data_IF_590242256594
#
_entry.id   IF_590242256594
#
_cell.length_a   1.000
_cell.length_b   1.000
_cell.length_c   1.000
_cell.angle_alpha   90.00
_cell.angle_beta   90.00
_cell.angle_gamma   90.00
#
_symmetry.space_group_name_H-M   'P 1'
#
loop_
_entity.id
_entity.type
_entity.pdbx_description
1 polymer ?
#
# COMPACT_ATOMS: atom_id res chain seq x y z
N UNK A 1 6.45 -5.81 -36.41
CA UNK A 1 6.85 -4.09 -35.30
C UNK A 1 6.13 -3.32 -35.91
N UNK A 2 5.35 -3.12 -34.95
CA UNK A 2 4.39 -1.45 -34.70
C UNK A 2 5.36 -0.55 -34.01
N UNK A 3 5.43 0.50 -34.93
CA UNK A 3 6.29 1.53 -34.58
C UNK A 3 6.26 2.36 -33.26
N UNK A 4 6.98 2.12 -32.21
CA UNK A 4 7.04 3.31 -31.47
C UNK A 4 6.45 4.82 -31.92
N UNK A 5 5.67 5.18 -31.26
CA UNK A 5 4.87 6.51 -31.42
C UNK A 5 5.90 7.34 -30.49
N UNK A 6 6.49 8.12 -30.91
CA UNK A 6 7.75 8.80 -30.14
C UNK A 6 6.72 10.06 -29.91
N UNK A 7 6.51 10.52 -28.29
CA UNK A 7 5.87 11.24 -28.12
C UNK A 7 5.94 12.69 -28.77
N UNK A 8 5.38 13.66 -28.94
CA UNK A 8 5.40 15.07 -29.53
C UNK A 8 5.94 15.87 -28.39
N UNK A 9 6.54 17.07 -28.89
CA UNK A 9 7.14 18.14 -27.46
C UNK A 9 5.61 18.96 -27.21
N UNK A 10 4.32 19.13 -27.66
CA UNK A 10 3.04 19.25 -27.30
C UNK A 10 2.69 18.75 -26.67
N UNK A 11 2.64 17.14 -26.00
CA UNK A 11 1.66 16.30 -24.44
C UNK A 11 3.26 16.32 -23.92
N UNK A 12 3.87 17.68 -23.17
CA UNK A 12 4.75 17.47 -21.78
C UNK A 12 3.49 17.84 -20.95
N UNK A 13 3.34 17.06 -20.54
CA UNK A 13 2.23 17.33 -19.21
C UNK A 13 3.13 17.95 -18.43
N UNK A 14 2.43 19.16 -17.88
CA UNK A 14 2.50 20.56 -17.27
C UNK A 14 3.20 19.98 -15.98
N UNK A 15 4.11 19.01 -16.03
CA UNK A 15 3.71 18.43 -14.36
C UNK A 15 4.20 19.32 -13.48
N UNK A 16 4.40 20.57 -13.18
CA UNK A 16 4.48 21.58 -12.14
C UNK A 16 2.89 22.25 -12.21
N UNK A 17 2.14 21.94 -13.19
CA UNK A 17 0.07 22.38 -12.81
C UNK A 17 -0.30 20.90 -12.31
N UNK A 18 0.52 19.57 -12.51
CA UNK A 18 -0.50 18.65 -12.07
C UNK A 18 -0.19 18.70 -10.71
N UNK A 19 1.31 18.79 -9.77
CA UNK A 19 1.44 18.74 -8.41
C UNK A 19 1.18 20.27 -7.65
N UNK A 20 1.33 21.32 -8.35
CA UNK A 20 1.37 22.38 -7.66
C UNK A 20 -0.48 22.87 -7.55
N UNK A 21 -0.88 22.83 -6.51
CA UNK A 21 -2.38 23.71 -6.49
C UNK A 21 -2.44 24.93 -5.37
N UNK A 22 -3.01 26.13 -5.92
CA UNK A 22 -3.68 26.82 -5.17
C UNK A 22 -4.05 26.18 -4.15
N UNK A 23 -4.19 26.81 -2.93
CA UNK A 23 -4.99 26.83 -1.58
C UNK A 23 -6.66 26.75 -1.59
N UNK A 24 -7.56 27.88 -2.50
CA UNK A 24 -8.25 27.22 -3.47
C UNK A 24 -8.81 25.96 -3.20
N UNK A 25 -8.05 25.65 -4.60
CA UNK A 25 -8.11 24.01 -5.25
C UNK A 25 -7.97 22.85 -4.43
N UNK A 26 -7.40 23.08 -3.24
CA UNK A 26 -6.74 22.12 -1.88
C UNK A 26 -7.94 22.26 -1.24
N UNK A 27 -8.71 23.35 -1.06
CA UNK A 27 -9.91 24.03 -0.25
C UNK A 27 -11.35 22.99 -0.76
N UNK A 28 -11.27 22.98 -1.69
CA UNK A 28 -12.59 22.28 -2.76
C UNK A 28 -11.91 20.84 -3.63
N UNK A 29 -11.28 20.50 -2.59
CA UNK A 29 -11.07 19.18 -3.35
C UNK A 29 -11.29 18.13 -2.62
N UNK A 30 -12.11 16.65 -3.48
CA UNK A 30 -12.40 15.96 -2.70
C UNK A 30 -11.19 15.38 -1.45
N UNK A 31 -11.45 14.69 -0.44
CA UNK A 31 -11.14 14.64 0.87
C UNK A 31 -10.15 13.61 0.65
N UNK A 32 -10.42 12.34 0.20
CA UNK A 32 -9.24 11.18 -0.45
C UNK A 32 -8.22 11.77 -1.46
N UNK A 33 -8.83 12.34 -2.60
CA UNK A 33 -7.86 12.98 -3.39
C UNK A 33 -6.87 13.96 -2.68
N UNK A 34 -7.23 15.24 -1.72
CA UNK A 34 -6.34 16.11 -0.71
C UNK A 34 -5.19 15.13 0.06
N UNK A 35 -6.30 14.18 1.01
CA UNK A 35 -5.11 13.45 2.20
C UNK A 35 -4.37 12.73 1.23
N UNK A 36 -4.28 11.85 0.07
CA UNK A 36 -3.28 11.37 -1.21
C UNK A 36 -2.37 12.30 -1.64
N UNK A 37 -2.60 13.65 -1.71
CA UNK A 37 -1.84 14.46 -2.18
C UNK A 37 -1.15 14.95 -1.01
N UNK A 38 -1.37 14.90 0.26
CA UNK A 38 -0.90 15.76 1.24
C UNK A 38 0.21 14.76 1.59
N UNK A 39 -0.09 13.19 1.61
CA UNK A 39 1.00 12.50 1.56
C UNK A 39 2.51 12.62 0.51
N UNK A 40 2.05 12.57 -0.74
CA UNK A 40 3.02 12.48 -1.77
C UNK A 40 4.25 13.86 -2.23
N UNK A 41 2.65 14.86 -1.84
CA UNK A 41 3.76 16.24 -1.86
C UNK A 41 4.70 16.12 -0.48
N UNK A 42 4.50 16.01 0.38
CA UNK A 42 5.20 15.76 1.74
C UNK A 42 6.30 15.02 1.59
N UNK A 43 5.97 13.72 1.15
CA UNK A 43 7.14 12.94 0.39
C UNK A 43 8.16 13.60 -0.31
N UNK A 44 7.66 14.07 -1.35
CA UNK A 44 8.30 14.75 -2.69
C UNK A 44 9.05 15.91 -2.15
N UNK A 45 8.68 17.13 -1.36
CA UNK A 45 8.97 17.98 -1.35
C UNK A 45 9.66 18.72 0.39
N UNK A 46 9.41 18.08 1.06
CA UNK A 46 9.88 17.70 2.07
C UNK A 46 11.17 16.72 2.83
N UNK A 47 10.18 15.36 3.09
CA UNK A 47 10.52 14.10 3.99
C UNK A 47 12.12 14.30 3.29
N UNK A 48 12.31 13.94 1.45
CA UNK A 48 13.22 13.48 1.02
C UNK A 48 14.77 14.29 1.48
N UNK A 49 14.23 15.76 1.60
CA UNK A 49 14.97 16.94 1.56
C UNK A 49 15.42 16.74 3.16
N UNK A 50 14.68 16.64 3.75
CA UNK A 50 14.94 16.88 5.70
C UNK A 50 16.30 15.84 6.13
N UNK A 51 15.77 14.69 5.11
CA UNK A 51 16.68 13.24 5.68
C UNK A 51 18.04 13.46 5.46
N UNK A 52 17.90 13.88 3.60
CA UNK A 52 19.24 13.95 2.96
C UNK A 52 20.13 15.48 3.75
N UNK A 53 19.43 16.37 4.06
CA UNK A 53 20.05 17.66 5.20
C UNK A 53 20.70 17.30 6.42
N UNK A 54 19.54 16.17 7.56
CA UNK A 54 20.17 15.70 8.66
C UNK A 54 21.67 14.91 8.41
N UNK A 55 21.32 13.88 7.46
CA UNK A 55 22.88 12.78 7.36
C UNK A 55 23.61 13.35 6.84
N UNK A 56 23.02 14.69 5.86
CA UNK A 56 24.78 15.38 5.24
C UNK A 56 25.38 16.34 6.54
N UNK A 57 25.01 16.46 7.55
CA UNK A 57 25.37 17.59 8.51
C UNK A 57 24.84 19.37 7.55
N UNK A 58 23.93 19.30 6.80
CA UNK A 58 23.69 20.29 5.93
C UNK A 58 21.96 21.12 6.58
N UNK A 59 22.29 22.44 6.71
CA UNK A 59 21.49 23.47 6.87
C UNK A 59 20.24 22.40 5.85
N UNK A 60 18.84 22.58 6.18
CA UNK A 60 17.53 22.43 5.03
C UNK A 60 17.00 24.07 4.34
N UNK A 61 16.76 23.84 3.57
CA UNK A 61 16.71 25.54 2.49
C UNK A 61 14.82 25.62 2.77
N UNK A 62 14.74 26.75 3.70
CA UNK A 62 13.39 27.16 4.34
C UNK A 62 12.12 27.03 3.31
N UNK A 63 12.63 26.87 1.36
CA UNK A 63 11.24 26.29 0.68
C UNK A 63 10.78 25.01 0.51
N UNK A 64 11.70 23.99 1.36
CA UNK A 64 11.65 23.11 1.27
C UNK A 64 10.07 23.17 2.24
N UNK A 65 9.84 23.19 3.03
CA UNK A 65 8.73 23.25 4.15
C UNK A 65 7.30 23.72 3.64
N UNK A 66 7.62 25.25 2.30
CA UNK A 66 6.19 25.90 2.14
C UNK A 66 4.94 24.82 1.36
N UNK A 67 5.39 23.61 0.74
CA UNK A 67 4.26 22.69 0.65
C UNK A 67 3.52 21.91 1.44
N UNK A 68 4.36 21.60 2.52
CA UNK A 68 3.72 20.94 3.32
C UNK A 68 2.84 21.80 4.57
N UNK A 69 3.88 23.00 4.81
CA UNK A 69 2.67 23.95 5.23
C UNK A 69 1.41 24.68 4.70
N UNK A 70 1.52 24.85 3.47
CA UNK A 70 0.14 25.05 3.18
C UNK A 70 -0.84 24.15 3.56
N UNK A 71 -0.53 22.67 3.40
CA UNK A 71 -1.21 21.46 3.11
C UNK A 71 -1.83 21.76 4.52
N UNK A 72 -0.89 21.72 5.49
CA UNK A 72 -1.16 22.05 7.16
C UNK A 72 -2.32 23.32 7.57
N UNK A 73 -2.09 24.61 6.37
CA UNK A 73 -3.34 25.28 6.60
C UNK A 73 -4.31 24.77 6.03
N UNK A 74 -4.47 24.32 5.35
CA UNK A 74 -5.69 23.98 4.69
C UNK A 74 -6.03 22.97 4.97
N UNK A 75 -5.35 22.26 5.95
CA UNK A 75 -5.74 20.50 6.80
C UNK A 75 -6.78 21.62 7.95
N UNK A 76 -6.26 22.45 8.72
CA UNK A 76 -6.78 23.05 9.81
C UNK A 76 -8.20 24.11 9.22
N UNK A 77 -7.86 24.59 7.90
CA UNK A 77 -9.34 25.02 7.49
C UNK A 77 -10.55 24.27 6.92
N UNK A 78 -10.46 23.29 6.61
CA UNK A 78 -10.76 21.88 6.32
C UNK A 78 -11.51 21.29 7.55
N UNK A 79 -11.19 22.12 8.91
CA UNK A 79 -11.44 21.10 10.12
C UNK A 79 -11.53 19.51 10.27
N UNK A 80 -10.20 19.32 9.29
CA UNK A 80 -9.73 18.20 9.61
C UNK A 80 -8.99 17.27 10.88
N UNK A 81 -9.56 16.47 11.30
CA UNK A 81 -8.93 15.74 12.78
C UNK A 81 -7.53 15.62 12.54
N UNK A 82 -6.68 16.51 13.73
CA UNK A 82 -5.11 16.20 13.78
C UNK A 82 -4.69 15.17 14.07
N UNK A 83 -5.18 13.59 14.71
CA UNK A 83 -5.13 12.35 14.92
C UNK A 83 -4.95 11.61 13.96
N UNK A 84 -5.42 12.38 12.27
CA UNK A 84 -5.21 11.39 11.46
C UNK A 84 -3.53 11.52 10.82
N UNK A 85 -2.83 10.04 10.09
CA UNK A 85 -1.81 9.40 10.08
C UNK A 85 -1.06 10.79 9.43
N UNK A 86 -1.77 11.79 8.03
CA UNK A 86 -1.17 12.66 7.26
C UNK A 86 -0.59 13.86 8.53
N UNK A 87 -1.42 14.21 9.31
CA UNK A 87 -1.07 15.04 9.92
C UNK A 87 -0.16 15.42 11.03
N UNK A 88 0.07 14.27 11.47
CA UNK A 88 0.59 13.43 12.78
C UNK A 88 2.14 13.76 12.04
N UNK A 89 2.32 12.42 11.31
CA UNK A 89 3.25 12.66 9.90
C UNK A 89 4.38 14.37 9.62
N UNK A 90 3.68 15.10 8.67
CA UNK A 90 3.89 16.09 8.39
C UNK A 90 4.15 17.32 9.63
N UNK A 91 3.50 17.20 10.52
CA UNK A 91 3.53 18.03 11.81
C UNK A 91 5.07 17.61 12.41
N UNK A 92 5.84 16.17 12.59
CA UNK A 92 6.48 15.95 13.10
C UNK A 92 7.92 16.28 12.06
N UNK A 93 7.62 15.99 10.93
CA UNK A 93 8.53 16.42 10.02
C UNK A 93 9.07 18.11 9.75
N UNK A 94 7.70 19.02 10.06
CA UNK A 94 8.36 20.25 9.96
C UNK A 94 8.30 20.62 11.50
N UNK A 95 8.75 19.82 12.67
CA UNK A 95 9.52 20.17 13.69
C UNK A 95 10.72 20.02 13.87
N UNK A 96 11.31 18.72 12.78
CA UNK A 96 12.29 18.49 12.38
C UNK A 96 12.89 19.31 11.41
N UNK A 97 12.23 19.89 10.65
CA UNK A 97 12.74 20.61 9.35
C UNK A 97 12.98 22.13 10.11
N UNK A 98 12.13 22.53 11.18
CA UNK A 98 12.37 23.65 11.72
C UNK A 98 14.30 24.18 12.28
N UNK A 99 14.18 22.70 13.10
CA UNK A 99 15.41 23.08 13.52
C UNK A 99 16.95 23.08 12.37
N UNK A 100 16.68 22.21 11.33
CA UNK A 100 17.24 22.26 10.11
C UNK A 100 17.55 23.49 9.52
N UNK A 101 16.49 23.73 9.54
CA UNK A 101 16.55 25.37 8.99
C UNK A 101 17.29 26.60 9.45
N UNK A 102 17.22 26.22 10.72
CA UNK A 102 18.22 26.90 11.83
C UNK A 102 19.60 26.44 11.50
N UNK A 103 19.94 25.58 11.13
CA UNK A 103 21.35 25.17 10.91
C UNK A 103 21.52 24.01 12.32
N UNK A 104 20.82 24.11 12.99
CA UNK A 104 20.65 22.60 14.36
C UNK A 104 21.02 21.66 13.82
N UNK A 105 21.44 20.60 14.39
CA UNK A 105 21.91 19.18 13.98
C UNK A 105 20.40 18.60 14.47
N UNK A 106 19.98 16.92 13.90
CA UNK A 106 18.69 16.70 14.17
C UNK A 106 19.39 15.20 15.06
N UNK A 107 18.85 14.99 16.02
CA UNK A 107 18.75 13.52 17.01
C UNK A 107 17.67 12.48 16.03
N UNK A 108 17.97 11.84 15.57
CA UNK A 108 17.48 10.42 15.28
C UNK A 108 17.79 9.47 15.32
N UNK A 109 18.37 9.16 16.53
CA UNK A 109 18.72 7.68 16.97
C UNK A 109 17.31 7.24 18.05
N UNK A 110 16.36 7.88 18.19
CA UNK A 110 14.92 7.16 18.59
C UNK A 110 14.25 6.46 17.83
N UNK A 111 14.34 6.67 16.49
CA UNK A 111 13.99 6.00 15.06
C UNK A 111 15.05 4.65 14.61
N UNK A 112 15.83 4.62 15.21
CA UNK A 112 16.78 3.31 14.72
C UNK A 112 16.41 2.01 15.03
N UNK A 113 16.29 1.25 14.04
CA UNK A 113 15.79 0.03 13.46
C UNK A 113 16.74 -1.23 14.27
N UNK A 114 16.87 -1.64 14.58
CA UNK A 114 17.90 -3.06 14.60
C UNK A 114 17.10 -4.12 14.18
N UNK A 115 18.54 -5.03 13.95
CA UNK A 115 18.39 -6.47 12.63
C UNK A 115 17.57 -6.95 14.06
N UNK A 116 17.00 -8.30 13.12
CA UNK A 116 16.31 -9.20 14.05
C UNK A 116 17.29 -10.74 14.68
N UNK A 117 16.88 -10.93 15.90
CA UNK A 117 17.66 -11.69 16.90
C UNK A 117 17.76 -13.06 15.88
N UNK A 118 18.96 -14.02 16.59
CA UNK A 118 18.68 -15.59 15.42
C UNK A 118 17.50 -16.38 15.64
N UNK A 119 16.75 -16.11 17.08
CA UNK A 119 15.47 -16.84 17.32
C UNK A 119 14.47 -16.06 16.27
N UNK A 120 14.12 -14.44 15.82
CA UNK A 120 13.45 -14.17 15.26
C UNK A 120 13.24 -14.35 13.79
N UNK A 121 14.61 -14.10 13.46
CA UNK A 121 15.04 -14.64 12.00
C UNK A 121 14.60 -16.08 11.77
N UNK A 122 14.73 -16.87 12.59
CA UNK A 122 14.09 -18.41 12.17
C UNK A 122 12.81 -18.54 12.10
N UNK A 123 11.74 -17.59 12.50
CA UNK A 123 10.45 -17.05 12.73
C UNK A 123 10.16 -16.47 11.50
N UNK A 124 11.12 -15.73 11.04
CA UNK A 124 10.70 -14.69 9.77
C UNK A 124 10.83 -15.98 8.02
N UNK A 125 12.37 -16.91 8.31
CA UNK A 125 11.98 -17.85 7.33
C UNK A 125 11.25 -18.88 7.52
N UNK A 126 10.71 -19.12 8.38
CA UNK A 126 9.62 -19.95 8.55
C UNK A 126 8.40 -19.33 7.83
N UNK A 127 7.92 -18.23 8.31
CA UNK A 127 6.83 -17.61 7.68
C UNK A 127 7.46 -17.53 6.35
N UNK A 128 8.10 -17.14 5.98
CA UNK A 128 7.98 -17.25 3.98
C UNK A 128 8.55 -18.46 3.45
N UNK A 129 9.10 -19.27 4.14
CA UNK A 129 9.29 -20.32 3.47
C UNK A 129 8.73 -21.83 3.41
N UNK A 130 7.91 -22.08 4.70
CA UNK A 130 7.08 -22.98 5.17
C UNK A 130 5.22 -22.56 4.41
N UNK A 131 5.19 -21.04 3.98
CA UNK A 131 3.47 -20.55 3.60
C UNK A 131 3.34 -21.57 2.25
N UNK A 132 1.97 -22.50 2.26
CA UNK A 132 1.68 -22.91 0.98
C UNK A 132 0.38 -21.83 0.71
N UNK A 133 0.06 -22.38 -0.75
CA UNK A 133 -1.10 -22.07 -1.19
C UNK A 133 -1.99 -23.09 -0.92
N UNK A 134 -3.17 -22.87 0.09
CA UNK A 134 -4.18 -23.80 0.68
C UNK A 134 -5.06 -23.33 0.22
N UNK A 135 -6.04 -24.78 -0.24
CA UNK A 135 -7.69 -24.50 -0.62
C UNK A 135 -8.28 -25.32 -0.44
N UNK A 136 -7.63 -26.69 1.08
CA UNK A 136 -8.66 -27.35 1.98
C UNK A 136 -8.75 -26.52 2.94
N UNK A 137 -10.40 -26.54 3.48
CA UNK A 137 -10.42 -25.51 4.96
C UNK A 137 -10.97 -26.56 5.94
N UNK A 138 -10.67 -26.63 7.23
CA UNK A 138 -11.06 -27.45 8.07
C UNK A 138 -13.05 -25.73 8.56
N UNK A 139 -13.60 -26.61 9.37
CA UNK A 139 -14.45 -26.19 9.62
C UNK A 139 -14.70 -24.94 10.64
N UNK A 140 -13.53 -24.67 10.68
CA UNK A 140 -13.01 -23.51 12.47
C UNK A 140 -12.58 -22.18 11.15
N UNK A 141 -13.81 -21.18 12.48
CA UNK A 141 -13.95 -20.17 11.95
C UNK A 141 -12.73 -18.83 12.32
N UNK A 142 -12.63 -18.31 10.83
CA UNK A 142 -11.25 -17.39 11.35
C UNK A 142 -11.89 -15.94 12.68
N UNK A 143 -10.92 -15.53 13.71
CA UNK A 143 -11.49 -14.83 14.50
C UNK A 143 -11.36 -13.70 13.92
N UNK A 144 -11.90 -12.63 14.52
CA UNK A 144 -12.15 -11.28 13.58
C UNK A 144 -10.89 -10.54 14.40
N UNK A 145 -10.23 -10.42 15.15
CA UNK A 145 -8.85 -9.68 15.73
C UNK A 145 -7.87 -10.39 14.86
N UNK A 146 -7.82 -11.70 14.43
CA UNK A 146 -6.70 -12.32 13.33
C UNK A 146 -7.04 -11.45 12.48
N UNK A 147 -7.93 -11.55 11.36
CA UNK A 147 -8.16 -10.69 10.28
C UNK A 147 -7.87 -9.33 10.71
N UNK A 148 -8.12 -8.24 11.52
CA UNK A 148 -7.89 -7.28 11.62
C UNK A 148 -5.79 -7.35 11.87
N UNK A 149 -5.41 -8.70 12.45
CA UNK A 149 -4.11 -8.83 12.55
C UNK A 149 -3.29 -8.20 11.26
N UNK A 150 -3.93 -9.01 10.39
CA UNK A 150 -3.90 -9.86 9.00
C UNK A 150 -3.85 -8.56 8.01
N UNK A 151 -4.97 -7.80 8.25
CA UNK A 151 -5.50 -6.78 7.22
C UNK A 151 -4.84 -5.48 7.65
N UNK A 152 -4.40 -5.51 8.47
CA UNK A 152 -3.07 -4.45 9.38
C UNK A 152 -1.85 -4.83 8.32
N UNK A 153 -1.07 -5.63 8.88
CA UNK A 153 0.11 -6.16 7.84
C UNK A 153 -0.26 -5.72 6.60
N UNK A 154 -1.21 -6.07 5.92
CA UNK A 154 -1.49 -5.47 4.55
C UNK A 154 -1.30 -4.00 4.12
N UNK A 155 -1.43 -3.33 5.05
CA UNK A 155 -1.94 -1.88 5.17
C UNK A 155 -0.42 -1.38 5.36
N UNK A 156 0.43 -1.75 6.00
CA UNK A 156 2.07 -2.05 6.39
C UNK A 156 2.68 -2.56 5.01
N UNK A 157 2.02 -3.00 3.46
CA UNK A 157 2.70 -3.11 2.48
C UNK A 157 3.48 -1.63 2.07
N UNK A 158 4.50 -1.56 1.55
CA UNK A 158 5.19 -0.75 0.76
C UNK A 158 4.07 -0.08 -0.47
N UNK A 159 4.36 1.36 -0.82
CA UNK A 159 3.35 2.19 -1.39
C UNK A 159 4.49 3.18 -1.92
N UNK A 160 3.68 3.22 -3.43
CA UNK A 160 4.39 3.95 -4.30
C UNK A 160 3.72 5.63 -4.12
N UNK A 161 4.74 6.42 -3.45
CA UNK A 161 4.77 8.02 -3.14
C UNK A 161 4.13 7.80 -1.82
N UNK A 162 3.80 7.14 -1.14
CA UNK A 162 3.23 7.01 -0.03
C UNK A 162 1.54 7.25 -0.54
N UNK A 163 1.16 6.92 -1.01
CA UNK A 163 -0.70 7.32 -1.77
C UNK A 163 -1.32 6.61 -0.95
N UNK A 164 -0.87 5.43 -0.60
CA UNK A 164 -1.99 4.21 0.26
C UNK A 164 -3.27 4.74 -0.25
N UNK A 165 -3.68 3.55 -1.18
CA UNK A 165 -4.81 3.42 -2.21
C UNK A 165 -5.24 2.32 -1.85
N UNK A 166 -4.72 1.25 -0.88
CA UNK A 166 -5.54 -0.08 -1.04
C UNK A 166 -6.27 -0.15 0.23
N UNK A 167 -7.68 -0.80 -0.43
CA UNK A 167 -8.97 -1.22 0.70
C UNK A 167 -9.13 -2.61 0.93
N UNK A 168 -9.74 -2.93 1.75
CA UNK A 168 -10.10 -4.28 1.61
C UNK A 168 -11.87 -4.67 1.93
N UNK A 169 -12.12 -5.57 0.87
CA UNK A 169 -13.94 -5.99 1.26
C UNK A 169 -13.32 -7.12 1.38
N UNK A 170 -14.03 -7.24 2.80
CA UNK A 170 -14.06 -8.60 3.52
C UNK A 170 -15.35 -9.86 3.28
N UNK A 171 -14.93 -10.57 3.19
CA UNK A 171 -16.14 -11.07 3.07
C UNK A 171 -16.24 -13.02 3.83
N UNK A 172 -17.24 -13.33 4.58
CA UNK A 172 -17.33 -14.64 4.84
C UNK A 172 -18.26 -15.43 3.83
N UNK A 173 -17.77 -16.55 3.49
CA UNK A 173 -18.52 -17.86 2.58
C UNK A 173 -20.20 -17.81 3.11
N UNK A 174 -20.15 -18.32 4.68
CA UNK A 174 -21.39 -18.49 5.01
C UNK A 174 -22.39 -17.19 4.55
N UNK A 175 -21.66 -15.98 4.51
CA UNK A 175 -23.03 -15.06 4.18
C UNK A 175 -23.18 -14.92 3.01
N UNK A 176 -22.29 -14.79 1.35
CA UNK A 176 -22.19 -14.80 0.47
C UNK A 176 -21.59 -16.08 -0.25
N UNK A 177 -22.54 -17.24 -0.45
CA UNK A 177 -22.47 -18.55 -0.72
C UNK A 177 -22.35 -18.50 -2.46
N UNK A 178 -21.19 -19.20 -2.78
CA UNK A 178 -20.87 -19.01 -4.41
C UNK A 178 -20.70 -17.71 -5.02
N UNK A 179 -20.14 -16.41 -4.58
CA UNK A 179 -20.40 -15.33 -4.89
C UNK A 179 -18.72 -15.40 -4.96
N UNK A 180 -17.69 -16.37 -4.41
CA UNK A 180 -15.86 -16.03 -5.27
C UNK A 180 -16.63 -17.35 -6.26
N UNK A 181 -17.14 -18.38 -6.75
CA UNK A 181 -17.27 -18.98 -7.42
C UNK A 181 -16.85 -18.55 -9.30
N UNK A 182 -15.83 -19.25 -9.36
CA UNK A 182 -15.15 -19.00 -10.74
C UNK A 182 -14.15 -19.07 -11.20
N UNK A 183 -13.32 -19.13 -10.20
CA UNK A 183 -11.69 -19.77 -10.43
C UNK A 183 -11.85 -21.69 -10.75
N UNK A 184 -10.08 -21.86 -10.95
CA UNK A 184 -9.86 -23.04 -10.70
C UNK A 184 -9.85 -23.93 -9.35
N UNK A 185 -10.50 -23.27 -8.83
CA UNK A 185 -10.82 -23.97 -7.04
C UNK A 185 -11.79 -23.21 -6.36
N UNK A 186 -12.33 -24.29 -5.33
CA UNK A 186 -13.89 -23.99 -4.62
C UNK A 186 -14.10 -23.19 -4.13
N UNK A 187 -13.11 -21.94 -3.73
CA UNK A 187 -13.07 -20.90 -3.04
C UNK A 187 -12.84 -21.51 -1.39
N UNK A 188 -12.67 -20.10 -0.76
CA UNK A 188 -12.46 -20.34 1.20
C UNK A 188 -13.24 -19.91 1.37
N UNK A 189 -13.24 -20.03 3.26
CA UNK A 189 -14.33 -19.74 4.12
C UNK A 189 -14.27 -18.31 4.03
N UNK A 190 -13.11 -17.33 4.40
CA UNK A 190 -12.86 -16.10 4.36
C UNK A 190 -12.08 -15.73 3.38
N UNK A 191 -13.02 -14.55 2.37
CA UNK A 191 -12.23 -13.85 1.31
C UNK A 191 -12.08 -12.01 1.40
N UNK A 192 -10.54 -12.18 0.86
CA UNK A 192 -9.95 -10.84 1.53
C UNK A 192 -9.82 -10.56 0.12
N UNK A 193 -10.54 -9.51 -0.56
CA UNK A 193 -10.68 -8.34 -1.56
C UNK A 193 -9.36 -7.57 -2.11
N UNK A 194 -8.63 -7.33 -2.38
CA UNK A 194 -7.93 -6.43 -2.57
C UNK A 194 -8.49 -5.29 -3.38
N UNK A 195 -8.53 -4.10 -2.74
CA UNK A 195 -9.12 -3.00 -3.51
C UNK A 195 -8.13 -2.41 -3.87
N UNK A 196 -8.10 -0.94 -5.03
CA UNK A 196 -7.70 0.21 -4.91
C UNK A 196 -8.67 1.33 -5.19
N UNK A 197 -8.48 2.21 -4.09
CA UNK A 197 -9.18 3.09 -4.36
C UNK A 197 -8.69 4.75 -5.25
N UNK A 198 -9.16 4.64 -6.34
CA UNK A 198 -8.69 4.94 -7.81
C UNK A 198 -8.44 6.58 -7.70
N UNK A 199 -9.46 7.19 -7.11
CA UNK A 199 -9.42 8.39 -6.32
C UNK A 199 -7.85 8.75 -5.84
N UNK A 200 -7.52 7.95 -4.98
CA UNK A 200 -5.95 8.10 -4.76
C UNK A 200 -5.01 8.85 -5.60
N UNK A 201 -4.82 7.73 -6.78
CA UNK A 201 -4.38 8.07 -8.58
C UNK A 201 -4.23 9.72 -8.23
N UNK A 202 -5.67 10.51 -8.62
CA UNK A 202 -5.19 11.71 -9.08
C UNK A 202 -4.50 12.66 -8.03
N UNK A 203 -3.80 12.38 -7.05
CA UNK A 203 -2.92 12.80 -6.03
C UNK A 203 -1.50 13.03 -7.04
N UNK A 204 -1.85 11.69 -8.14
CA UNK A 204 -0.07 11.49 -8.70
C UNK A 204 -0.43 10.74 -10.26
N UNK A 205 -0.72 11.95 -11.08
CA UNK A 205 -1.37 11.57 -12.35
C UNK A 205 -0.42 10.92 -13.07
N UNK A 206 0.31 10.93 -13.03
CA UNK A 206 1.54 10.38 -13.98
C UNK A 206 2.34 8.64 -13.52
N UNK A 207 1.64 8.70 -12.11
CA UNK A 207 2.08 7.12 -12.19
C UNK A 207 1.89 6.30 -12.73
N UNK A 208 2.96 5.06 -13.12
CA UNK A 208 2.44 4.32 -14.13
C UNK A 208 1.53 3.05 -13.25
N UNK A 209 0.70 2.95 -13.97
CA UNK A 209 -0.09 1.52 -14.01
C UNK A 209 0.18 0.17 -13.37
N UNK A 210 1.67 0.10 -13.60
CA UNK A 210 2.51 -1.04 -13.21
C UNK A 210 3.05 -0.83 -11.72
N UNK A 211 2.75 0.74 -11.20
CA UNK A 211 2.97 0.66 -10.05
C UNK A 211 1.95 0.78 -8.89
N UNK A 212 0.94 1.17 -9.62
CA UNK A 212 -0.30 0.82 -8.84
C UNK A 212 -0.59 -0.76 -8.69
N UNK A 213 -0.29 -1.74 -9.60
CA UNK A 213 -0.68 -3.35 -9.50
C UNK A 213 0.67 -4.07 -8.66
N UNK A 214 2.15 -3.10 -8.26
CA UNK A 214 3.11 -3.49 -7.73
C UNK A 214 2.51 -3.22 -5.96
N UNK A 215 1.92 -2.08 -5.64
CA UNK A 215 1.17 -1.58 -4.23
C UNK A 215 0.06 -3.14 -3.95
N UNK A 216 -0.77 -3.36 -4.74
CA UNK A 216 -1.92 -4.43 -4.65
C UNK A 216 -1.19 -5.68 -4.59
N UNK A 217 0.20 -5.81 -5.32
CA UNK A 217 1.09 -7.05 -4.78
C UNK A 217 1.14 -7.48 -3.41
N UNK A 218 2.03 -6.09 -2.87
CA UNK A 218 2.57 -6.11 -1.96
C UNK A 218 1.80 -5.79 -0.56
N UNK A 219 0.75 -5.76 -0.80
CA UNK A 219 -0.25 -5.73 0.15
C UNK A 219 -1.16 -7.08 -0.17
N UNK A 220 -1.21 -7.74 -0.68
CA UNK A 220 -1.65 -9.16 -1.01
C UNK A 220 -0.35 -10.39 -0.83
N UNK A 221 1.23 -9.85 -0.59
CA UNK A 221 2.09 -11.12 -0.40
C UNK A 221 1.82 -10.65 1.38
N UNK A 222 1.88 -9.55 1.73
CA UNK A 222 2.00 -8.99 3.40
C UNK A 222 0.01 -10.20 3.93
N UNK A 223 -0.46 -10.54 3.27
CA UNK A 223 -1.85 -10.57 3.60
C UNK A 223 -1.50 -12.63 3.84
N UNK A 224 -0.88 -13.14 2.56
CA UNK A 224 -0.90 -14.29 2.85
C UNK A 224 0.26 -14.67 3.74
N UNK A 225 1.55 -14.11 4.28
CA UNK A 225 2.57 -14.13 4.91
C UNK A 225 1.64 -13.86 6.25
N UNK A 226 1.24 -13.01 6.68
CA UNK A 226 0.76 -12.53 7.38
C UNK A 226 -0.67 -13.96 8.42
N UNK A 227 -1.42 -14.10 7.40
CA UNK A 227 -2.04 -15.02 7.80
C UNK A 227 -1.53 -16.31 8.03
N UNK A 228 -0.69 -17.13 7.51
CA UNK A 228 0.67 -18.30 7.58
C UNK A 228 1.19 -17.97 9.06
N UNK A 229 1.67 -16.70 9.54
CA UNK A 229 2.53 -16.57 11.22
C UNK A 229 1.37 -16.35 12.12
N UNK A 230 0.17 -16.38 11.85
CA UNK A 230 -1.38 -16.17 12.99
C UNK A 230 -1.71 -18.27 12.42
N UNK A 231 -1.21 -18.55 12.01
CA UNK A 231 -1.63 -20.24 12.15
C UNK A 231 -3.24 -20.29 10.90
N UNK A 232 -2.95 -19.67 9.99
CA UNK A 232 -3.99 -19.80 8.72
C UNK A 232 -3.23 -20.39 7.57
N UNK A 233 -3.90 -20.83 6.75
CA UNK A 233 -4.34 -21.37 5.37
C UNK A 233 -4.55 -20.25 4.72
N UNK A 234 -3.43 -19.79 3.58
CA UNK A 234 -4.14 -18.89 2.21
C UNK A 234 -3.59 -19.19 0.90
N UNK A 235 -4.46 -18.66 0.18
CA UNK A 235 -4.45 -19.07 -1.57
C UNK A 235 -4.36 -17.24 -1.96
N UNK A 236 -3.90 -16.94 -2.62
CA UNK A 236 -3.23 -15.42 -3.36
C UNK A 236 -4.22 -15.65 -4.71
N UNK A 237 -5.08 -15.52 -5.15
CA UNK A 237 -5.82 -15.96 -6.52
C UNK A 237 -6.13 -14.14 -7.19
N UNK A 238 -6.14 -14.59 -8.64
CA UNK A 238 -6.42 -13.68 -9.21
C UNK A 238 -7.99 -13.66 -10.13
N UNK A 239 -8.50 -12.50 -10.02
CA UNK A 239 -10.02 -12.86 -10.71
C UNK A 239 -9.87 -13.02 -12.03
N UNK A 240 -10.21 -14.57 -12.68
CA UNK A 240 -10.10 -14.46 -14.19
C UNK A 240 -11.40 -14.36 -15.07
N UNK A 241 -12.28 -13.93 -14.27
CA UNK A 241 -13.58 -13.35 -14.97
C UNK A 241 -14.31 -12.15 -15.10
N UNK A 242 -14.27 -11.28 -16.05
CA UNK A 242 -15.21 -10.28 -15.66
C UNK A 242 -16.51 -9.76 -14.55
N UNK A 243 -17.28 -11.11 -15.04
CA UNK A 243 -18.56 -11.43 -14.80
C UNK A 243 -18.58 -11.78 -13.45
N UNK A 244 -17.66 -12.35 -12.78
CA UNK A 244 -17.27 -12.56 -11.38
C UNK A 244 -17.06 -11.11 -10.36
N UNK A 245 -16.17 -10.50 -11.10
CA UNK A 245 -15.74 -9.21 -10.38
C UNK A 245 -17.46 -8.54 -10.55
N UNK A 246 -17.88 -8.32 -11.97
CA UNK A 246 -19.62 -7.55 -11.92
C UNK A 246 -20.48 -7.92 -10.60
N UNK A 247 -20.23 -9.52 -10.48
CA UNK A 247 -21.45 -10.03 -9.64
C UNK A 247 -21.00 -9.62 -7.60
N UNK A 248 -19.81 -9.27 -7.69
CA UNK A 248 -19.25 -9.28 -6.57
C UNK A 248 -19.66 -7.86 -6.08
N UNK A 249 -19.00 -6.56 -7.14
CA UNK A 249 -19.54 -5.06 -7.15
C UNK A 249 -21.24 -4.93 -7.27
N UNK A 250 -21.97 -5.64 -7.75
CA UNK A 250 -23.42 -5.69 -7.57
C UNK A 250 -24.12 -6.51 -6.01
N UNK A 251 -23.45 -7.09 -5.64
CA UNK A 251 -23.85 -7.64 -4.35
C UNK A 251 -23.59 -6.89 -3.39
N UNK A 252 -22.47 -5.89 -3.43
CA UNK A 252 -21.46 -5.45 -2.83
C UNK A 252 -22.26 -4.00 -2.79
N UNK A 253 -23.17 -3.28 -3.49
CA UNK A 253 -22.69 -1.39 -4.39
C UNK A 253 -21.35 -1.43 -4.45
N UNK A 254 -20.45 -2.06 -4.77
CA UNK A 254 -19.42 -1.20 -4.91
C UNK A 254 -19.02 0.10 -6.08
N UNK A 255 -18.82 0.89 -5.10
CA UNK A 255 -18.59 2.34 -6.03
C UNK A 255 -17.66 1.67 -7.03
N UNK A 256 -18.10 2.86 -8.17
CA UNK A 256 -16.71 2.53 -9.49
C UNK A 256 -15.39 2.65 -9.23
N UNK A 257 -14.95 3.80 -8.42
CA UNK A 257 -13.81 4.11 -8.84
C UNK A 257 -13.26 3.05 -7.21
N UNK A 258 -13.72 2.13 -7.07
CA UNK A 258 -12.90 1.18 -6.01
C UNK A 258 -12.86 -0.21 -7.00
N UNK A 259 -11.41 -0.39 -7.77
CA UNK A 259 -10.97 -1.43 -8.56
C UNK A 259 -10.71 -2.41 -7.60
N UNK A 260 -11.34 -3.57 -8.07
CA UNK A 260 -10.74 -5.09 -7.47
C UNK A 260 -9.72 -5.47 -8.39
N UNK A 261 -8.11 -5.30 -7.70
CA UNK A 261 -7.58 -6.23 -8.15
C UNK A 261 -7.08 -7.62 -8.10
N UNK A 262 -6.82 -8.15 -6.94
CA UNK A 262 -7.23 -9.59 -6.43
C UNK A 262 -7.34 -9.38 -5.15
N UNK A 263 -7.49 -10.95 -4.95
CA UNK A 263 -8.15 -11.72 -3.37
C UNK A 263 -7.41 -12.54 -3.38
N UNK A 264 -7.41 -12.81 -1.86
CA UNK A 264 -6.89 -13.57 -1.04
C UNK A 264 -8.21 -14.67 0.19
N UNK A 265 -8.47 -15.77 -0.73
CA UNK A 265 -9.09 -16.65 -0.10
C UNK A 265 -8.42 -17.57 1.43
N UNK A 266 -8.53 -17.55 2.60
CA UNK A 266 -7.73 -17.56 3.94
C UNK A 266 -9.09 -18.09 4.82
N UNK A 267 -8.47 -19.25 5.39
CA UNK A 267 -8.90 -20.41 6.69
C UNK A 267 -8.03 -21.14 7.58
N UNK A 268 -8.61 -21.95 8.24
CA UNK A 268 -8.15 -23.02 8.81
C UNK A 268 -7.48 -23.74 7.84
N UNK A 269 -7.02 -24.46 7.83
CA UNK A 269 -5.55 -25.29 6.48
C UNK A 269 -5.97 -26.95 7.47
N UNK A 270 -6.70 -27.49 6.18
CA UNK A 270 -7.08 -29.31 6.21
C UNK A 270 -6.10 -29.64 5.15
N UNK A 271 -5.21 -29.32 5.15
CA UNK A 271 -4.39 -29.94 4.19
C UNK A 271 -2.55 -29.50 4.14
N UNK A 272 -1.75 -30.31 3.98
CA UNK A 272 -0.53 -29.67 3.58
C UNK A 272 0.45 -30.09 2.70
N UNK A 273 0.12 -29.04 1.93
CA UNK A 273 0.88 -29.03 0.92
C UNK A 273 2.30 -29.22 0.13
N UNK A 274 2.94 -30.20 -0.21
CA UNK A 274 4.10 -30.72 -0.71
C UNK A 274 4.60 -28.79 -1.44
N UNK A 275 5.94 -28.50 -0.93
CA UNK A 275 6.55 -27.25 -1.41
C UNK A 275 6.97 -27.08 -2.45
N UNK A 276 6.60 -26.42 -3.95
CA UNK A 276 7.11 -26.25 -5.09
C UNK A 276 8.49 -25.47 -4.67
N UNK A 277 9.34 -26.12 -5.10
CA UNK A 277 10.75 -25.84 -5.67
C UNK A 277 11.05 -24.39 -6.22
N UNK A 278 12.05 -23.61 -6.21
CA UNK A 278 12.56 -22.61 -6.73
C UNK A 278 13.28 -22.57 -7.42
N UNK A 279 13.43 -22.19 -8.34
CA UNK A 279 15.18 -21.79 -9.15
C UNK A 279 16.44 -21.83 -8.17
N UNK A 280 17.41 -21.81 -8.54
CA UNK A 280 18.48 -21.38 -8.06
C UNK A 280 18.60 -19.45 -7.61
N UNK A 281 19.13 -19.24 -6.98
CA UNK A 281 19.70 -17.61 -6.55
C UNK A 281 20.85 -17.28 -7.63
N UNK A 282 21.39 -18.50 -8.27
CA UNK A 282 22.57 -18.26 -8.88
C UNK A 282 21.61 -17.90 -10.79
N UNK A 283 21.00 -19.16 -10.61
CA UNK A 283 20.01 -18.80 -11.88
C UNK A 283 19.36 -17.67 -11.59
N UNK A 284 18.53 -16.73 -10.68
CA UNK A 284 17.72 -15.64 -10.79
C UNK A 284 18.50 -14.27 -10.94
N UNK A 285 20.05 -14.00 -10.67
CA UNK A 285 20.95 -13.54 -10.62
C UNK A 285 21.58 -12.99 -11.77
N UNK A 286 21.55 -11.77 -12.49
CA UNK A 286 22.50 -11.22 -13.96
C UNK A 286 23.44 -10.58 -13.19
N UNK A 287 24.43 -10.76 -13.02
CA UNK A 287 25.92 -9.99 -12.11
C UNK A 287 26.53 -9.40 -13.18
N UNK A 288 25.87 -7.84 -12.85
CA UNK A 288 26.90 -6.87 -14.05
C UNK A 288 28.12 -6.72 -13.45
N UNK A 289 29.21 -6.80 -14.31
CA UNK A 289 30.49 -6.49 -13.98
C UNK A 289 31.20 -5.45 -14.56
#
# INVERSE_FOLDING_TARGET
MKAERRMTMSDKINFAAEFNKSKEELLAMDEVEFRARFRERCHHTLEIQLYSAAYRGKPLNPKQTKTTELFMEVWQERGMPETLPEYVFASRLLSFAQKLVRGETLDLSPYEVSPLSPSELSGFERTVYERRSVREWSARKVPDDIIEKVLKAGLWAAHACNLQSIRYLVMREEHCPGLFRGSDIPGGPLHVVVLQDMRVYKANPVMPESNQLLDAGAAGQNLVLAAHAYGLGACWLTFTSEEMKQRIRDYVNLPEYMRMTTYVDMGYPDQSPYPPQRISVDEAVYYWK
#
